data_IF_506146743725
#
_entry.id   IF_506146743725
#
_cell.length_a   1.000
_cell.length_b   1.000
_cell.length_c   1.000
_cell.angle_alpha   90.00
_cell.angle_beta   90.00
_cell.angle_gamma   90.00
#
_symmetry.space_group_name_H-M   'P 1'
#
loop_
_entity.id
_entity.type
_entity.pdbx_description
1 polymer ?
#
# COMPACT_ATOMS: atom_id res chain seq x y z
N UNK A 1 26.84 6.85 16.67
CA UNK A 1 25.69 6.29 16.03
C UNK A 1 24.86 7.76 15.62
N UNK A 2 24.99 8.49 14.37
CA UNK A 2 24.45 9.31 14.34
C UNK A 2 22.79 9.29 13.96
N UNK A 3 21.52 9.38 14.60
CA UNK A 3 20.55 9.75 14.53
C UNK A 3 19.89 10.51 13.44
N UNK A 4 18.89 10.18 12.72
CA UNK A 4 18.47 10.87 11.88
C UNK A 4 18.32 12.59 12.64
N UNK A 5 18.39 13.84 11.85
CA UNK A 5 17.62 15.16 12.45
C UNK A 5 16.31 15.16 12.55
N UNK A 6 15.37 15.24 13.39
CA UNK A 6 14.03 15.70 13.94
C UNK A 6 13.28 16.13 12.73
N UNK A 7 13.78 16.71 12.27
CA UNK A 7 13.43 17.94 11.20
C UNK A 7 13.64 17.08 9.68
N UNK A 8 14.35 16.58 9.53
CA UNK A 8 14.46 15.36 8.19
C UNK A 8 13.79 14.77 8.76
N UNK A 9 13.53 13.87 9.66
CA UNK A 9 12.00 13.07 10.15
C UNK A 9 10.65 13.49 9.77
N UNK A 10 10.31 14.74 10.47
CA UNK A 10 9.57 16.00 10.29
C UNK A 10 8.84 15.83 8.83
N UNK A 11 9.72 16.15 8.05
CA UNK A 11 9.30 16.50 6.31
C UNK A 11 9.11 14.95 6.06
N UNK A 12 10.10 13.81 5.93
CA UNK A 12 9.38 12.69 5.48
C UNK A 12 8.04 12.25 6.02
N UNK A 13 7.47 12.10 7.29
CA UNK A 13 6.51 11.93 7.68
C UNK A 13 5.33 12.57 7.17
N UNK A 14 5.42 14.34 6.92
CA UNK A 14 4.69 14.92 6.30
C UNK A 14 4.59 14.81 4.25
N UNK A 15 5.38 13.91 4.05
CA UNK A 15 5.26 13.45 2.36
C UNK A 15 4.70 12.55 2.56
N UNK A 16 5.15 11.63 3.27
CA UNK A 16 4.04 9.96 3.42
C UNK A 16 2.70 10.61 3.14
N UNK A 17 2.03 11.49 4.53
CA UNK A 17 0.80 11.53 4.57
C UNK A 17 0.42 12.14 3.55
N UNK A 18 1.14 13.48 2.83
CA UNK A 18 0.34 13.34 1.41
C UNK A 18 -0.05 12.28 0.63
N UNK A 19 1.11 11.98 0.18
CA UNK A 19 1.28 10.62 -0.61
C UNK A 19 -0.01 9.72 0.03
N UNK A 20 -0.25 9.48 1.38
CA UNK A 20 -1.40 8.53 1.64
C UNK A 20 -2.72 9.27 1.05
N UNK A 21 -2.88 10.50 1.18
CA UNK A 21 -3.56 10.95 0.75
C UNK A 21 -4.32 10.57 -0.95
N UNK A 22 -3.25 11.14 -1.50
CA UNK A 22 -3.40 11.07 -3.05
C UNK A 22 -3.28 9.10 -3.58
N UNK A 23 -3.12 8.47 -2.48
CA UNK A 23 -3.44 6.97 -2.96
C UNK A 23 -4.80 6.49 -2.37
N UNK A 24 -5.01 7.14 -1.33
CA UNK A 24 -6.38 6.75 -0.88
C UNK A 24 -7.58 7.66 -2.17
N UNK A 25 -7.24 9.20 -2.73
CA UNK A 25 -8.16 9.82 -3.48
C UNK A 25 -8.39 8.05 -5.04
N UNK A 26 -7.08 7.90 -5.23
CA UNK A 26 -6.74 7.01 -6.85
C UNK A 26 -7.50 5.87 -6.33
N UNK A 27 -7.30 5.21 -4.83
CA UNK A 27 -8.08 3.90 -4.65
C UNK A 27 -10.06 3.95 -4.85
N UNK A 28 -9.88 5.16 -4.27
CA UNK A 28 -11.55 5.73 -4.29
C UNK A 28 -12.30 5.91 -5.99
N UNK A 29 -11.45 6.35 -6.87
CA UNK A 29 -11.92 6.38 -8.12
C UNK A 29 -11.65 5.59 -8.82
N UNK A 30 -10.81 4.22 -8.30
CA UNK A 30 -10.35 2.98 -9.06
C UNK A 30 -11.46 2.76 -8.50
N UNK A 31 -12.19 2.21 -6.94
CA UNK A 31 -13.16 1.73 -6.66
C UNK A 31 -14.48 2.32 -7.56
N UNK A 32 -14.90 3.04 -8.06
CA UNK A 32 -16.10 3.45 -8.89
C UNK A 32 -16.04 2.82 -10.09
N UNK A 33 -15.36 2.28 -11.08
CA UNK A 33 -15.57 1.68 -11.81
C UNK A 33 -15.71 0.22 -11.84
N UNK A 34 -15.63 0.04 -10.04
CA UNK A 34 -15.96 -1.67 -10.21
C UNK A 34 -17.28 -1.96 -9.84
N UNK A 35 -17.96 -2.93 -10.46
CA UNK A 35 -19.36 -3.27 -10.03
C UNK A 35 -20.18 -3.28 -8.30
N UNK A 36 -20.79 -2.34 -8.30
CA UNK A 36 -21.78 -2.59 -7.11
C UNK A 36 -21.50 -3.87 -5.99
N UNK A 37 -20.86 -4.01 -4.95
CA UNK A 37 -20.52 -5.54 -3.95
C UNK A 37 -19.85 -6.35 -5.36
N UNK A 38 -18.45 -5.61 -5.34
CA UNK A 38 -16.93 -6.45 -6.53
C UNK A 38 -17.09 -7.27 -5.26
N UNK A 39 -16.94 -8.97 -5.55
CA UNK A 39 -16.05 -10.06 -5.00
C UNK A 39 -15.54 -10.75 -5.86
N UNK A 40 -15.57 -9.81 -7.16
CA UNK A 40 -14.07 -10.74 -7.98
C UNK A 40 -13.11 -10.57 -7.78
N UNK A 41 -11.91 -11.09 -8.85
CA UNK A 41 -10.67 -10.43 -9.18
C UNK A 41 -10.52 -9.57 -10.54
N UNK A 42 -9.73 -8.75 -9.95
CA UNK A 42 -9.10 -7.82 -11.16
C UNK A 42 -7.75 -8.53 -12.01
N UNK A 43 -7.79 -8.81 -13.39
CA UNK A 43 -6.73 -9.37 -13.99
C UNK A 43 -5.53 -8.55 -14.42
N UNK A 44 -4.28 -9.08 -13.92
CA UNK A 44 -3.16 -7.66 -13.85
C UNK A 44 -2.82 -7.33 -15.74
N UNK A 45 -3.21 -8.45 -16.22
CA UNK A 45 -2.87 -8.42 -17.63
C UNK A 45 -3.51 -7.43 -18.38
N UNK A 46 -4.71 -7.60 -17.64
CA UNK A 46 -5.50 -5.62 -18.68
C UNK A 46 -4.83 -5.15 -17.67
N UNK A 47 -4.51 -4.01 -18.69
CA UNK A 47 -3.50 -2.63 -18.26
C UNK A 47 -4.82 -1.63 -17.75
N UNK A 48 -5.89 -1.54 -18.09
CA UNK A 48 -6.79 -0.50 -17.66
C UNK A 48 -7.00 -0.43 -15.75
N UNK A 49 -6.49 -2.45 -15.00
CA UNK A 49 -6.77 -2.48 -13.93
C UNK A 49 -5.23 -1.79 -12.86
N UNK A 50 -4.96 -1.67 -13.65
CA UNK A 50 -2.68 -1.58 -13.62
C UNK A 50 -2.74 0.18 -12.31
N UNK A 51 -3.78 1.00 -13.15
CA UNK A 51 -3.91 2.23 -12.04
C UNK A 51 -3.84 1.87 -10.93
N UNK A 52 -5.36 1.09 -10.68
CA UNK A 52 -5.97 0.89 -9.45
C UNK A 52 -5.16 0.44 -8.39
N UNK A 53 -4.87 -0.85 -9.04
CA UNK A 53 -3.70 -2.29 -7.95
C UNK A 53 -2.21 -1.47 -7.52
N UNK A 54 -1.89 -0.53 -8.63
CA UNK A 54 -0.80 0.51 -7.78
C UNK A 54 -1.30 1.52 -7.17
N UNK A 55 -2.60 1.72 -7.38
CA UNK A 55 -2.68 2.83 -6.25
C UNK A 55 -2.97 2.17 -4.71
N UNK A 56 -3.86 0.43 -4.89
CA UNK A 56 -3.51 -0.03 -3.21
C UNK A 56 -1.82 -0.34 -3.12
N UNK A 57 -1.07 -0.69 -3.86
CA UNK A 57 0.32 -0.95 -3.36
C UNK A 57 0.52 0.31 -2.79
N UNK A 58 0.92 1.74 -3.19
CA UNK A 58 1.22 2.71 -2.80
C UNK A 58 0.15 3.13 -1.38
N UNK A 59 -0.74 2.76 -1.05
CA UNK A 59 -1.92 2.87 0.18
C UNK A 59 -1.11 2.37 1.35
N UNK A 60 -0.83 0.74 0.85
CA UNK A 60 -0.45 -0.14 1.67
C UNK A 60 0.87 0.24 2.28
N UNK A 61 2.09 0.71 1.43
CA UNK A 61 2.95 1.05 1.67
C UNK A 61 2.68 2.23 2.50
N UNK A 62 2.90 3.40 2.41
CA UNK A 62 1.91 4.59 3.42
C UNK A 62 1.77 4.67 4.23
N UNK A 63 0.95 3.20 4.85
CA UNK A 63 0.24 3.12 6.33
C UNK A 63 1.53 2.93 6.63
N UNK A 64 2.28 1.55 6.47
CA UNK A 64 3.35 1.08 6.37
C UNK A 64 4.57 1.74 6.92
N UNK A 65 4.41 2.35 5.91
CA UNK A 65 5.83 3.69 6.47
C UNK A 65 5.74 4.93 7.65
N UNK A 66 3.70 5.00 7.75
CA UNK A 66 3.45 6.12 8.95
C UNK A 66 3.72 4.59 10.40
N UNK A 67 3.72 3.47 9.92
CA UNK A 67 3.65 2.83 11.49
C UNK A 67 2.47 2.09 11.59
N UNK A 68 0.96 2.66 10.55
CA UNK A 68 -0.13 2.02 10.71
C UNK A 68 -0.03 0.53 9.77
N UNK A 69 0.66 -0.71 11.11
CA UNK A 69 0.38 -2.04 10.31
C UNK A 69 -1.58 -2.37 10.16
N UNK A 70 -1.98 -1.90 10.83
CA UNK A 70 -3.29 -2.71 10.84
C UNK A 70 -3.95 -2.44 9.39
N UNK A 71 -3.90 -0.41 9.15
CA UNK A 71 -4.72 -0.33 7.93
C UNK A 71 -3.49 -0.74 6.84
N UNK A 72 -2.45 -0.81 6.92
CA UNK A 72 -1.20 -1.55 5.64
C UNK A 72 -2.09 -3.07 5.38
N UNK A 73 -2.03 -3.70 6.40
CA UNK A 73 -2.31 -5.51 6.09
C UNK A 73 -3.74 -5.49 5.78
N UNK A 74 -4.78 -4.45 6.23
CA UNK A 74 -6.15 -5.05 5.38
C UNK A 74 -5.93 -4.08 4.28
N UNK A 75 -5.07 -3.41 3.74
CA UNK A 75 -5.12 -3.19 2.15
C UNK A 75 -4.16 -4.32 1.49
N UNK A 76 -3.55 -4.71 2.32
CA UNK A 76 -2.85 -6.24 1.45
C UNK A 76 -3.46 -7.13 1.59
N UNK A 77 -4.02 -7.70 2.28
CA UNK A 77 -4.87 -8.83 2.48
C UNK A 77 -6.15 -8.81 1.24
N UNK A 78 -6.80 -7.19 0.89
CA UNK A 78 -7.78 -7.03 0.43
C UNK A 78 -7.14 -7.07 -1.35
N UNK A 79 -6.28 -6.47 -1.25
CA UNK A 79 -5.17 -6.18 -2.73
C UNK A 79 -5.31 -7.67 -3.04
N UNK A 80 -4.56 -8.69 -2.28
CA UNK A 80 -4.05 -10.12 -2.67
C UNK A 80 -5.51 -10.66 -2.96
N UNK A 81 -6.74 -10.59 -2.18
CA UNK A 81 -8.11 -11.19 -2.58
C UNK A 81 -8.30 -10.77 -4.23
N UNK A 82 -8.21 -9.27 -4.51
CA UNK A 82 -8.64 -8.43 -5.95
C UNK A 82 -7.33 -9.11 -7.08
N UNK A 83 -6.09 -9.03 -6.50
CA UNK A 83 -4.96 -9.61 -7.34
C UNK A 83 -4.24 -10.78 -7.32
N UNK A 84 -4.77 -12.17 -7.22
CA UNK A 84 -4.48 -13.11 -6.63
C UNK A 84 -2.89 -13.66 -7.21
N UNK A 85 -2.31 -12.77 -8.32
CA UNK A 85 -1.63 -13.21 -9.42
C UNK A 85 -0.56 -12.38 -8.60
N UNK A 86 -0.72 -11.39 -8.21
CA UNK A 86 0.46 -10.62 -6.80
C UNK A 86 1.23 -10.13 -7.61
N UNK A 87 1.38 -9.74 -8.95
CA UNK A 87 2.85 -8.83 -9.90
C UNK A 87 3.08 -7.78 -9.27
N UNK A 88 2.84 -7.58 -8.13
CA UNK A 88 2.96 -5.98 -7.24
C UNK A 88 4.02 -6.46 -6.24
N UNK A 89 4.28 -8.05 -6.07
CA UNK A 89 5.13 -8.71 -4.56
C UNK A 89 4.12 -8.17 -3.41
N UNK A 90 3.22 -8.40 -3.08
CA UNK A 90 2.70 -7.92 -1.73
C UNK A 90 2.27 -9.20 -0.87
N UNK A 91 2.74 -10.35 -1.46
CA UNK A 91 3.26 -11.79 -0.72
C UNK A 91 4.70 -11.43 0.44
N UNK A 92 5.44 -10.98 -0.41
CA UNK A 92 6.51 -10.69 0.03
C UNK A 92 6.42 -9.27 1.28
N UNK A 93 5.44 -8.80 1.58
CA UNK A 93 5.32 -7.20 2.21
C UNK A 93 4.34 -8.12 3.35
N UNK A 94 3.53 -8.56 3.45
CA UNK A 94 2.35 -8.73 3.80
C UNK A 94 2.25 -10.08 5.08
N UNK A 95 3.75 -10.93 4.97
CA UNK A 95 4.47 -10.98 6.56
C UNK A 95 5.21 -10.33 6.98
N UNK A 96 6.19 -9.10 6.64
CA UNK A 96 6.55 -7.90 7.68
C UNK A 96 5.35 -6.90 8.06
N UNK A 97 4.46 -6.94 7.56
CA UNK A 97 3.83 -6.03 8.08
C UNK A 97 2.74 -6.81 9.18
N UNK A 98 2.62 -7.59 8.92
CA UNK A 98 1.99 -8.51 9.96
C UNK A 98 2.99 -8.56 11.42
N UNK A 99 3.70 -9.56 10.95
CA UNK A 99 5.08 -9.41 12.14
C UNK A 99 5.41 -7.70 12.88
N UNK A 100 4.31 -6.97 12.13
CA UNK A 100 4.94 -5.12 12.36
C UNK A 100 6.62 -4.73 12.81
N UNK A 101 6.92 -5.05 11.84
CA UNK A 101 8.52 -4.61 11.13
C UNK A 101 8.20 -3.83 10.57
N UNK A 102 8.95 -2.56 11.20
CA UNK A 102 9.08 -1.21 10.62
C UNK A 102 9.84 -1.54 9.41
N UNK A 103 9.20 -0.15 8.33
CA UNK A 103 10.15 -0.12 7.46
C UNK A 103 11.23 0.18 7.01
N UNK A 104 11.45 0.87 7.54
CA UNK A 104 13.23 0.98 7.44
C UNK A 104 13.70 -0.38 7.80
N UNK A 105 13.43 -0.73 8.32
CA UNK A 105 14.09 -2.24 8.56
C UNK A 105 13.55 -3.58 8.38
N UNK A 106 12.67 -3.27 6.94
CA UNK A 106 12.38 -4.66 6.11
C UNK A 106 13.33 -4.74 5.05
N UNK A 107 13.87 -6.10 4.59
CA UNK A 107 14.64 -6.40 3.73
C UNK A 107 14.30 -6.54 2.26
N UNK A 108 13.12 -5.01 2.07
CA UNK A 108 12.82 -4.90 1.51
C UNK A 108 13.87 -3.63 0.24
N UNK A 109 13.84 -3.92 -1.18
CA UNK A 109 14.51 -3.37 -2.00
C UNK A 109 13.69 -1.83 -2.60
#
# INVERSE_FOLDING_TARGET
>A
MTGKSPMATRRRSAAITEALGYYQTGVAVGELSLPLRFTGVTIWSSTRNRPFLRARHGLALAWWRLGDFDNAGTVLRTTLFINPADNQGLRDILPLVEARTPYEKAPID
#
